data_IF_382540839530
#
_entry.id   IF_382540839530
#
_cell.length_a   1.000
_cell.length_b   1.000
_cell.length_c   1.000
_cell.angle_alpha   90.00
_cell.angle_beta   90.00
_cell.angle_gamma   90.00
#
_symmetry.space_group_name_H-M   'P 1'
#
loop_
_entity.id
_entity.type
_entity.pdbx_description
1 polymer ?
#
# COMPACT_ATOMS: atom_id res chain seq x y z
N UNK A 1 5.19 -1.34 3.70
CA UNK A 1 6.17 -2.46 3.36
C UNK A 1 5.49 -3.64 3.63
N UNK A 2 4.80 -3.87 4.98
CA UNK A 2 3.77 -5.03 5.47
C UNK A 2 2.41 -5.74 4.34
N UNK A 3 2.00 -4.39 3.50
CA UNK A 3 0.96 -4.51 2.48
C UNK A 3 1.22 -5.59 1.45
N UNK A 4 2.95 -4.70 1.00
CA UNK A 4 3.18 -5.36 -0.12
C UNK A 4 3.73 -6.36 -0.21
N UNK A 5 4.47 -7.03 0.95
CA UNK A 5 5.28 -8.26 2.02
C UNK A 5 3.67 -9.41 1.52
N UNK A 6 3.07 -9.13 2.10
CA UNK A 6 2.08 -9.97 2.24
C UNK A 6 1.12 -10.21 0.77
N UNK A 7 1.26 -9.21 -0.04
CA UNK A 7 0.16 -9.06 -1.67
C UNK A 7 1.47 -9.80 -2.57
N UNK A 8 2.65 -9.60 -2.53
CA UNK A 8 3.83 -10.30 -2.65
C UNK A 8 3.71 -11.98 -2.47
N UNK A 9 3.84 -12.35 -1.64
CA UNK A 9 3.85 -14.22 -1.18
C UNK A 9 2.33 -14.27 -1.45
N UNK A 10 1.53 -13.88 -1.64
CA UNK A 10 0.33 -14.29 -2.22
C UNK A 10 -0.07 -14.83 -3.73
N UNK A 11 0.80 -13.27 -4.35
CA UNK A 11 0.84 -13.61 -5.35
C UNK A 11 2.03 -14.63 -6.48
N UNK A 12 3.14 -14.70 -5.19
CA UNK A 12 3.97 -16.18 -5.58
C UNK A 12 3.24 -17.36 -5.62
N UNK A 13 2.44 -17.30 -4.67
CA UNK A 13 1.67 -19.03 -4.38
C UNK A 13 0.88 -19.29 -5.75
N UNK A 14 -0.02 -18.04 -5.80
CA UNK A 14 -0.55 -18.15 -7.17
C UNK A 14 0.08 -18.32 -8.88
N UNK A 15 0.65 -17.41 -8.75
CA UNK A 15 1.83 -17.54 -9.88
C UNK A 15 3.65 -17.94 -9.58
N UNK A 16 3.51 -19.31 -9.93
CA UNK A 16 5.02 -19.52 -9.53
C UNK A 16 6.15 -18.76 -10.16
N UNK A 17 5.92 -18.92 -11.29
CA UNK A 17 6.95 -17.91 -12.38
C UNK A 17 6.69 -16.94 -12.28
N UNK A 18 6.08 -15.58 -11.57
CA UNK A 18 5.88 -14.45 -11.54
C UNK A 18 7.28 -13.47 -10.99
N UNK A 19 7.97 -12.87 -12.06
CA UNK A 19 8.99 -11.92 -11.94
C UNK A 19 8.33 -10.93 -11.41
N UNK A 20 9.35 -10.57 -10.15
CA UNK A 20 8.85 -8.76 -9.51
C UNK A 20 9.84 -8.41 -9.33
N UNK A 21 9.83 -7.04 -9.60
CA UNK A 21 10.87 -5.74 -9.18
C UNK A 21 10.53 -4.39 -9.06
N UNK A 22 11.20 -4.07 -8.96
CA UNK A 22 11.09 -2.44 -8.03
C UNK A 22 11.53 -1.81 -6.85
N UNK A 23 10.54 -0.98 -6.65
CA UNK A 23 11.36 -0.62 -4.65
C UNK A 23 10.52 -1.12 -3.74
N UNK A 24 11.17 -1.68 -2.49
CA UNK A 24 10.09 -2.19 -1.56
C UNK A 24 11.01 -2.22 -0.22
N UNK A 25 10.52 -2.76 0.88
CA UNK A 25 11.20 -2.68 1.92
C UNK A 25 11.50 -4.19 2.47
N UNK A 26 12.38 -4.66 3.17
CA UNK A 26 12.29 -5.80 3.98
C UNK A 26 11.59 -6.90 3.29
N UNK A 27 10.53 -6.58 3.76
CA UNK A 27 9.29 -7.64 3.82
C UNK A 27 9.12 -8.39 2.75
N UNK A 28 8.97 -7.23 1.61
CA UNK A 28 8.84 -7.20 0.17
C UNK A 28 9.87 -8.04 -0.33
N UNK A 29 11.65 -7.45 0.25
CA UNK A 29 12.49 -8.24 -0.21
C UNK A 29 12.89 -9.76 0.14
N UNK A 30 12.13 -9.88 0.90
CA UNK A 30 12.17 -11.06 1.82
C UNK A 30 11.14 -12.08 1.07
N UNK A 31 9.51 -11.71 0.60
CA UNK A 31 8.79 -11.97 -0.35
C UNK A 31 9.50 -12.44 -1.58
N UNK A 32 10.25 -12.07 -2.35
CA UNK A 32 11.19 -11.90 -3.43
C UNK A 32 11.08 -11.07 -4.28
N UNK A 33 10.94 -9.36 -3.70
CA UNK A 33 10.67 -8.38 -4.61
C UNK A 33 12.85 -8.63 -5.18
N UNK A 34 12.61 -7.90 -6.29
CA UNK A 34 14.20 -8.00 -7.15
C UNK A 34 14.62 -6.21 -6.88
N UNK A 35 14.81 -5.91 -6.64
CA UNK A 35 15.66 -4.36 -6.36
C UNK A 35 16.74 -3.61 -5.59
N UNK A 36 17.35 -2.75 -6.46
CA UNK A 36 18.42 -1.73 -5.28
C UNK A 36 18.07 -1.01 -4.33
N UNK A 37 16.65 -0.82 -4.37
CA UNK A 37 16.29 0.37 -3.72
C UNK A 37 15.56 0.04 -2.51
N UNK A 38 15.35 1.01 -1.67
CA UNK A 38 14.55 0.43 -0.32
C UNK A 38 13.57 1.18 -0.23
N UNK A 39 12.11 1.14 0.56
CA UNK A 39 11.19 1.64 0.71
C UNK A 39 11.46 3.52 1.42
N UNK A 40 12.59 2.66 2.74
CA UNK A 40 13.35 4.52 3.15
C UNK A 40 13.82 5.12 2.79
N UNK A 41 14.24 4.81 0.90
CA UNK A 41 14.82 5.95 0.08
C UNK A 41 14.03 6.86 -0.46
N UNK A 42 12.37 6.27 0.08
CA UNK A 42 11.22 7.13 -0.21
C UNK A 42 10.54 7.57 0.69
N UNK A 43 10.61 7.14 1.97
CA UNK A 43 10.18 8.07 3.24
C UNK A 43 10.72 9.06 3.51
N UNK A 44 10.00 10.22 3.23
CA UNK A 44 10.32 11.78 3.59
C UNK A 44 9.13 12.09 4.38
N UNK A 45 9.86 12.83 5.76
CA UNK A 45 8.82 13.68 6.78
C UNK A 45 9.28 14.78 7.19
N UNK A 46 8.66 15.57 6.54
CA UNK A 46 8.98 17.20 6.97
C UNK A 46 9.27 17.89 5.53
N UNK A 47 9.38 18.90 5.31
CA UNK A 47 9.45 19.96 4.55
C UNK A 47 11.02 20.24 4.06
N UNK A 48 12.39 20.54 5.01
CA UNK A 48 13.48 20.46 4.91
C UNK A 48 14.29 19.16 4.65
N UNK A 49 13.43 17.93 5.21
CA UNK A 49 14.06 16.87 4.92
C UNK A 49 13.71 16.44 3.54
N UNK A 50 12.27 16.89 2.79
CA UNK A 50 12.23 16.51 1.14
C UNK A 50 13.13 17.53 0.36
N UNK A 51 13.36 18.52 0.68
CA UNK A 51 14.64 18.95 -0.11
C UNK A 51 16.17 18.56 -0.07
N UNK A 52 16.37 17.97 0.89
CA UNK A 52 17.45 17.31 1.23
C UNK A 52 17.57 15.84 0.12
N UNK A 53 16.48 15.07 0.69
CA UNK A 53 16.21 14.36 -0.11
C UNK A 53 16.07 14.28 -1.36
N UNK A 54 15.57 15.22 -1.85
CA UNK A 54 15.02 15.40 -3.34
C UNK A 54 15.80 14.62 -4.20
N UNK A 55 16.85 14.99 -4.15
CA UNK A 55 18.01 14.15 -5.82
C UNK A 55 18.24 12.10 -5.46
N UNK A 56 18.06 12.29 -3.98
CA UNK A 56 17.58 10.43 -4.04
C UNK A 56 16.45 10.19 -4.24
N UNK A 57 15.48 10.99 -4.01
CA UNK A 57 14.25 10.47 -5.13
C UNK A 57 14.04 11.01 -6.42
N UNK A 58 14.94 11.57 -7.09
CA UNK A 58 15.03 12.07 -8.47
C UNK A 58 15.77 10.57 -8.99
N UNK A 59 16.61 10.14 -8.71
CA UNK A 59 17.00 8.83 -8.74
C UNK A 59 16.42 7.34 -8.64
N UNK A 60 15.66 7.05 -7.71
CA UNK A 60 14.52 5.95 -7.65
C UNK A 60 13.93 6.40 -8.72
N UNK A 61 12.99 7.25 -8.85
CA UNK A 61 11.97 7.81 -9.87
C UNK A 61 12.72 7.29 -11.33
N UNK A 62 13.89 7.58 -11.73
CA UNK A 62 14.59 7.93 -12.91
C UNK A 62 15.04 6.19 -13.29
N UNK A 63 15.16 5.49 -12.01
CA UNK A 63 15.51 4.12 -11.94
C UNK A 63 14.31 3.53 -12.18
N UNK A 64 13.30 3.63 -11.81
CA UNK A 64 11.69 3.23 -11.91
C UNK A 64 11.51 3.86 -13.46
N UNK A 65 11.48 4.52 -14.10
CA UNK A 65 11.12 4.81 -15.17
C UNK A 65 11.68 4.22 -16.36
N UNK A 66 12.95 4.33 -16.22
CA UNK A 66 14.19 3.05 -17.13
C UNK A 66 13.63 1.72 -16.92
N UNK A 67 13.27 1.36 -15.57
CA UNK A 67 12.85 -0.14 -15.54
C UNK A 67 11.75 -0.52 -16.35
N UNK A 68 10.68 0.37 -15.99
CA UNK A 68 9.36 0.14 -17.41
C UNK A 68 9.27 0.23 -18.38
N UNK A 69 10.52 1.35 -18.85
CA UNK A 69 10.88 1.49 -20.53
C UNK A 69 11.48 -0.52 -20.72
N UNK A 70 12.47 -0.45 -20.01
CA UNK A 70 13.48 -1.91 -20.44
C UNK A 70 12.36 -3.06 -20.21
N UNK A 71 11.79 -3.18 -19.17
CA UNK A 71 11.39 -4.44 -18.78
C UNK A 71 9.88 -4.86 -19.36
N UNK A 72 9.07 -3.70 -19.83
CA UNK A 72 7.65 -3.51 -20.01
C UNK A 72 7.17 -4.69 -19.56
N UNK A 73 7.19 -4.26 -17.71
CA UNK A 73 5.71 -5.13 -16.91
C UNK A 73 4.64 -5.19 -17.74
N UNK A 74 3.92 -6.46 -17.25
CA UNK A 74 2.67 -6.65 -17.40
C UNK A 74 1.39 -5.61 -16.69
N UNK A 75 2.23 -5.19 -15.34
CA UNK A 75 1.08 -4.50 -14.35
C UNK A 75 2.36 -4.14 -13.68
N UNK A 76 1.87 -2.55 -13.64
CA UNK A 76 2.72 -1.77 -12.29
C UNK A 76 1.34 -1.80 -11.06
N UNK A 77 2.08 -2.24 -9.78
CA UNK A 77 1.63 -2.09 -8.97
C UNK A 77 1.80 -1.02 -7.80
N UNK A 78 1.03 0.17 -7.84
CA UNK A 78 1.14 1.08 -6.40
C UNK A 78 1.04 0.86 -5.40
N UNK A 79 1.65 1.35 -4.11
CA UNK A 79 1.00 0.68 -2.64
C UNK A 79 1.44 2.29 -1.81
N UNK A 80 0.36 2.77 -1.80
CA UNK A 80 0.60 3.78 -1.16
C UNK A 80 1.19 5.24 -1.40
N UNK A 81 1.65 6.28 -0.91
CA UNK A 81 2.62 7.49 -1.40
C UNK A 81 2.16 8.02 -2.84
N UNK A 82 1.08 8.38 -2.64
CA UNK A 82 0.32 8.74 -3.71
C UNK A 82 0.95 10.12 -4.89
N UNK A 83 1.70 10.62 -4.02
CA UNK A 83 2.32 11.87 -4.51
C UNK A 83 3.36 11.44 -5.33
N UNK A 84 4.53 10.48 -4.93
CA UNK A 84 5.63 9.99 -5.46
C UNK A 84 5.06 8.81 -6.38
N UNK A 85 4.01 7.72 -6.48
CA UNK A 85 3.60 6.82 -7.36
C UNK A 85 2.63 7.40 -8.31
N UNK A 86 1.97 8.44 -8.22
CA UNK A 86 0.92 9.20 -9.22
C UNK A 86 2.32 9.36 -11.01
N UNK A 87 3.38 10.16 -10.00
CA UNK A 87 4.22 10.30 -11.09
C UNK A 87 4.96 9.06 -12.23
N UNK A 88 4.70 8.23 -10.73
CA UNK A 88 5.58 6.90 -11.61
C UNK A 88 4.18 6.43 -12.52
N UNK A 89 3.30 6.55 -12.19
CA UNK A 89 2.19 5.90 -13.05
C UNK A 89 1.84 6.83 -14.29
N UNK A 90 2.00 7.53 -14.16
CA UNK A 90 1.82 8.78 -15.67
C UNK A 90 3.24 8.18 -16.51
N UNK A 91 4.46 7.74 -16.59
CA UNK A 91 4.91 6.98 -17.23
C UNK A 91 4.56 5.67 -17.19
N UNK A 92 3.99 4.67 -16.53
CA UNK A 92 3.33 3.63 -17.44
C UNK A 92 2.54 3.82 -18.06
N UNK A 93 1.52 4.76 -17.76
CA UNK A 93 0.31 5.09 -18.50
C UNK A 93 0.53 5.35 -20.25
N UNK A 94 1.68 6.09 -20.13
CA UNK A 94 2.22 6.60 -21.63
C UNK A 94 3.18 5.54 -22.12
N UNK A 95 3.38 4.12 -21.75
CA UNK A 95 3.99 3.01 -22.14
C UNK A 95 2.99 2.03 -22.29
N UNK A 96 1.93 2.62 -21.96
CA UNK A 96 0.76 1.39 -22.32
C UNK A 96 0.60 0.56 -21.11
N UNK A 97 1.35 0.77 -20.10
CA UNK A 97 1.64 -0.56 -19.48
C UNK A 97 0.22 -0.33 -17.89
N UNK A 98 -0.91 -1.44 -17.66
CA UNK A 98 -1.84 -1.13 -16.99
C UNK A 98 -1.19 -1.24 -15.34
N UNK A 99 -2.22 -0.59 -14.54
CA UNK A 99 -2.07 0.56 -12.96
C UNK A 99 -2.58 0.10 -12.27
N UNK A 100 -2.45 -0.78 -11.06
CA UNK A 100 -3.02 -1.02 -9.76
C UNK A 100 -2.74 -0.40 -9.09
N UNK A 101 -3.49 0.45 -7.94
CA UNK A 101 -3.21 1.76 -6.82
C UNK A 101 -3.77 0.63 -5.96
N UNK A 102 -3.07 0.63 -4.78
CA UNK A 102 -3.11 -0.50 -3.34
C UNK A 102 -3.15 0.91 -2.37
N UNK A 103 -4.23 1.23 -1.40
CA UNK A 103 -4.70 2.32 -0.71
C UNK A 103 -5.01 3.48 -1.53
N UNK A 104 -6.38 3.81 -1.23
CA UNK A 104 -6.81 5.28 -1.69
C UNK A 104 -6.01 6.32 -0.89
N UNK A 105 -5.91 7.33 -1.36
CA UNK A 105 -5.41 8.46 -1.20
C UNK A 105 -6.53 8.94 0.02
N UNK A 106 -6.23 9.41 0.95
CA UNK A 106 -6.94 9.80 1.78
C UNK A 106 -8.23 11.64 1.05
N UNK A 107 -8.68 11.46 -0.13
CA UNK A 107 -9.29 12.60 -1.12
C UNK A 107 -10.24 12.89 -0.45
N UNK A 108 -11.26 11.90 0.76
CA UNK A 108 -12.62 12.44 1.16
C UNK A 108 -11.88 13.66 2.05
N UNK A 109 -10.92 13.25 2.99
CA UNK A 109 -10.41 14.83 3.71
C UNK A 109 -10.15 15.52 3.57
N UNK A 110 -9.56 15.99 2.26
CA UNK A 110 -9.05 17.52 1.81
C UNK A 110 -9.08 17.34 0.15
N UNK A 111 -9.69 16.74 -0.70
CA UNK A 111 -9.13 17.00 -2.00
C UNK A 111 -10.44 16.16 -2.58
N UNK A 112 -11.29 17.06 -3.06
CA UNK A 112 -12.22 15.96 -3.55
C UNK A 112 -12.21 16.42 -5.48
N UNK A 113 -11.60 17.07 -5.25
CA UNK A 113 -10.87 17.16 -7.08
C UNK A 113 -9.76 16.37 -7.45
N UNK A 114 -9.78 15.57 -6.48
CA UNK A 114 -8.43 14.75 -7.06
C UNK A 114 -8.83 13.17 -7.57
N UNK A 115 -10.28 12.78 -7.02
CA UNK A 115 -10.78 11.58 -7.54
C UNK A 115 -10.90 11.57 -8.89
N UNK A 116 -11.06 12.51 -9.78
CA UNK A 116 -11.53 11.98 -11.15
C UNK A 116 -9.92 12.19 -12.10
N UNK A 117 -8.84 12.73 -11.27
CA UNK A 117 -7.93 12.68 -12.12
C UNK A 117 -7.14 11.45 -11.69
N UNK A 118 -7.01 10.48 -10.52
CA UNK A 118 -7.13 8.82 -10.06
C UNK A 118 -7.89 7.84 -10.96
N UNK A 119 -8.96 8.09 -10.95
CA UNK A 119 -9.59 7.51 -12.16
C UNK A 119 -9.53 7.27 -13.48
N UNK A 120 -8.67 8.76 -13.51
CA UNK A 120 -8.28 8.71 -15.47
C UNK A 120 -7.14 8.42 -15.49
N UNK A 121 -6.01 8.08 -13.77
CA UNK A 121 -4.70 7.84 -14.12
C UNK A 121 -4.51 6.26 -13.96
N UNK A 122 -5.23 5.47 -13.04
CA UNK A 122 -5.47 4.02 -12.51
C UNK A 122 -6.24 3.25 -13.38
N UNK A 123 -5.95 1.89 -13.60
CA UNK A 123 -6.78 1.31 -14.37
C UNK A 123 -7.36 0.25 -13.24
N UNK A 124 -7.02 0.17 -11.96
CA UNK A 124 -7.73 -0.74 -10.75
C UNK A 124 -7.36 -0.03 -9.59
N UNK A 125 -8.51 0.17 -8.47
CA UNK A 125 -7.87 0.84 -6.98
C UNK A 125 -8.63 -0.60 -6.14
N UNK A 126 -7.56 -0.31 -5.68
CA UNK A 126 -8.13 -1.38 -4.13
C UNK A 126 -7.94 -0.78 -2.85
N UNK A 127 -8.96 -0.68 -1.64
CA UNK A 127 -9.63 -0.19 -0.99
C UNK A 127 -9.48 -0.91 0.57
N UNK A 128 -9.18 0.02 1.48
CA UNK A 128 -8.78 -0.47 2.63
C UNK A 128 -10.37 -0.63 3.56
N UNK A 129 -11.50 0.52 3.48
CA UNK A 129 -12.43 0.38 4.13
C UNK A 129 -13.17 0.94 3.14
N UNK A 130 -14.72 0.18 3.46
CA UNK A 130 -15.77 -0.27 2.40
C UNK A 130 -16.59 1.13 2.21
N UNK A 131 -16.46 2.24 2.88
CA UNK A 131 -16.92 3.55 2.36
C UNK A 131 -16.34 4.25 1.28
N UNK A 132 -14.75 3.69 1.01
CA UNK A 132 -14.05 4.48 -0.50
C UNK A 132 -14.64 4.28 -1.47
N UNK A 133 -14.87 2.96 -2.02
CA UNK A 133 -16.07 2.65 -3.26
C UNK A 133 -16.92 4.06 -3.27
N UNK A 134 -17.70 4.36 -2.02
CA UNK A 134 -18.98 4.95 -2.63
C UNK A 134 -17.97 6.20 -2.81
N UNK A 135 -16.91 6.74 -2.26
CA UNK A 135 -16.29 8.03 -3.23
C UNK A 135 -15.89 7.99 -4.79
N UNK A 136 -15.26 6.79 -5.27
CA UNK A 136 -15.11 6.69 -6.52
C UNK A 136 -16.55 6.26 -7.44
N UNK A 137 -17.73 6.25 -6.76
CA UNK A 137 -18.66 5.53 -7.75
C UNK A 137 -19.27 6.64 -8.99
N UNK A 138 -19.10 7.23 -8.22
CA UNK A 138 -19.28 8.33 -10.11
C UNK A 138 -18.90 8.36 -11.23
N UNK A 139 -17.17 7.56 -11.05
CA UNK A 139 -16.47 7.38 -11.93
C UNK A 139 -16.49 5.98 -12.58
N UNK A 140 -15.38 5.92 -13.84
CA UNK A 140 -16.09 4.68 -14.48
C UNK A 140 -14.66 3.91 -13.84
N UNK A 141 -13.86 4.11 -12.78
CA UNK A 141 -12.27 3.45 -11.91
C UNK A 141 -13.50 2.04 -11.66
N UNK A 142 -13.10 0.92 -11.50
CA UNK A 142 -13.04 -0.41 -11.02
C UNK A 142 -12.22 -0.13 -9.61
N UNK A 143 -12.81 -0.41 -8.78
CA UNK A 143 -12.83 -0.35 -7.38
C UNK A 143 -13.38 -1.27 -6.14
N UNK A 144 -12.25 -2.31 -5.74
CA UNK A 144 -12.49 -2.99 -5.04
C UNK A 144 -12.17 -2.84 -3.46
N UNK A 145 -13.07 -3.72 -2.85
CA UNK A 145 -12.30 -3.21 -1.46
C UNK A 145 -11.84 -4.85 -0.88
N UNK A 146 -10.62 -4.93 -0.21
CA UNK A 146 -9.98 -5.68 -0.16
C UNK A 146 -9.75 -5.81 1.90
N UNK A 147 -10.45 -5.18 2.24
CA UNK A 147 -10.30 -5.25 4.33
C UNK A 147 -8.93 -4.65 4.33
N UNK A 148 -8.99 -4.00 5.80
CA UNK A 148 -7.20 -3.97 5.92
C UNK A 148 -6.49 -5.25 6.27
N UNK A 149 -5.20 -5.48 6.07
CA UNK A 149 -4.35 -6.69 6.86
C UNK A 149 -4.12 -6.93 7.67
N UNK A 150 -4.62 -5.81 8.79
CA UNK A 150 -4.27 -5.64 9.77
C UNK A 150 -5.30 -6.34 10.68
N UNK A 151 -6.37 -6.88 9.84
CA UNK A 151 -7.50 -7.78 10.57
C UNK A 151 -7.27 -9.44 11.14
N UNK A 152 -6.60 -9.84 9.99
CA UNK A 152 -6.04 -11.34 10.07
C UNK A 152 -5.13 -11.33 11.20
N UNK A 153 -3.97 -10.15 11.54
CA UNK A 153 -2.91 -10.09 12.46
C UNK A 153 -3.67 -10.03 13.90
N UNK A 154 -5.05 -9.24 14.03
CA UNK A 154 -5.64 -9.17 15.29
C UNK A 154 -6.82 -10.28 15.81
N UNK A 155 -6.83 -11.00 14.57
CA UNK A 155 -7.81 -12.32 14.60
C UNK A 155 -7.86 -12.54 15.81
N UNK A 156 -6.40 -13.05 16.64
CA UNK A 156 -6.04 -14.08 17.19
C UNK A 156 -6.71 -13.35 18.89
N UNK A 157 -6.43 -12.11 18.83
CA UNK A 157 -6.39 -11.11 19.73
C UNK A 157 -7.69 -11.03 20.04
N UNK A 158 -8.89 -10.53 18.99
CA UNK A 158 -9.98 -10.86 18.79
C UNK A 158 -11.19 -12.04 19.25
N UNK A 159 -10.44 -13.02 18.96
CA UNK A 159 -11.12 -14.11 19.86
C UNK A 159 -10.88 -14.48 20.64
N UNK A 160 -9.51 -14.19 21.26
CA UNK A 160 -9.39 -14.08 22.78
C UNK A 160 -10.21 -13.12 23.76
N UNK A 161 -10.53 -11.95 23.36
CA UNK A 161 -11.26 -11.53 23.77
C UNK A 161 -13.21 -11.57 23.83
N UNK A 162 -13.15 -12.84 22.66
CA UNK A 162 -14.43 -12.85 23.05
C UNK A 162 -14.72 -14.40 24.37
N UNK A 163 -13.85 -15.31 24.41
CA UNK A 163 -13.77 -16.03 25.79
C UNK A 163 -13.42 -15.16 26.74
N UNK A 164 -13.56 -13.88 27.20
CA UNK A 164 -13.28 -13.53 28.30
C UNK A 164 -12.07 -13.90 29.24
N UNK A 165 -11.13 -14.74 28.91
CA UNK A 165 -10.38 -15.57 29.85
C UNK A 165 -9.26 -14.62 29.93
N UNK A 166 -8.59 -13.68 29.23
CA UNK A 166 -7.29 -12.54 29.02
C UNK A 166 -7.69 -11.16 30.08
N UNK A 167 -9.33 -11.20 29.98
CA UNK A 167 -9.59 -9.85 30.54
C UNK A 167 -9.66 -9.67 32.37
N UNK A 168 -9.94 -11.38 32.56
CA UNK A 168 -9.36 -11.30 34.23
C UNK A 168 -7.73 -11.50 34.44
N UNK A 169 -7.15 -11.83 33.47
CA UNK A 169 -5.41 -11.91 33.59
C UNK A 169 -5.02 -10.63 33.47
N UNK A 170 -5.25 -10.07 32.49
CA UNK A 170 -4.87 -8.25 32.47
C UNK A 170 -5.12 -7.14 33.59
N UNK A 171 -6.56 -8.03 34.18
CA UNK A 171 -7.10 -6.81 34.87
C UNK A 171 -6.49 -7.54 36.31
N UNK A 172 -6.33 -8.92 36.77
CA UNK A 172 -5.06 -9.17 37.62
C UNK A 172 -3.81 -8.53 37.38
N UNK A 173 -3.24 -8.54 36.69
CA UNK A 173 -1.47 -8.11 36.23
C UNK A 173 -1.42 -6.65 36.56
N UNK A 174 -2.94 -6.17 36.38
CA UNK A 174 -2.57 -4.26 36.70
C UNK A 174 -2.93 -4.48 37.99
N UNK A 175 -3.22 -5.19 38.88
CA UNK A 175 -3.82 -4.97 40.27
C UNK A 175 -5.16 -4.13 40.27
N UNK A 176 -6.22 -4.82 39.36
CA UNK A 176 -7.57 -4.02 39.55
C UNK A 176 -8.52 -5.34 39.47
N UNK A 177 -9.14 -4.76 40.60
CA UNK A 177 -10.43 -5.88 41.57
C UNK A 177 -11.67 -6.13 40.12
N UNK A 178 -12.51 -7.27 40.42
CA UNK A 178 -13.27 -6.94 39.10
C UNK A 178 -14.56 -6.36 39.46
N UNK A 179 -14.87 -5.69 40.48
CA UNK A 179 -15.90 -4.43 40.55
C UNK A 179 -15.13 -2.85 40.22
N UNK A 180 -14.19 -2.77 39.72
CA UNK A 180 -13.22 -1.35 39.42
C UNK A 180 -13.61 -1.06 37.73
N UNK A 181 -14.64 -0.21 37.84
CA UNK A 181 -14.88 0.38 36.43
C UNK A 181 -13.89 1.23 35.62
#
# INVERSE_FOLDING_TARGET
DLLGGALLIDLKERFPGLAVFGVGGPQMKAAGLDGPYDVNDLSVIGLVEVIRRLPGLIRVFRYLTNLLRQEKPNLLITIDLPDFNFLLARQAKKLGIPILHYVSPQVWAWRSGRVDKIARLVDHLLVLFPFEKEIYAHTALPVTFVGHPMVKTLQPWIDQRRDGTRRGAIRQSLGLDDDDK
#
